data_IF_310579960719
#
_entry.id   IF_310579960719
#
_cell.length_a   1.000
_cell.length_b   1.000
_cell.length_c   1.000
_cell.angle_alpha   90.00
_cell.angle_beta   90.00
_cell.angle_gamma   90.00
#
_symmetry.space_group_name_H-M   'P 1'
#
loop_
_entity.id
_entity.type
_entity.pdbx_description
1 polymer ?
#
# COMPACT_ATOMS: atom_id res chain seq x y z
N UNK A 1 -2.74 17.47 -5.66
CA UNK A 1 -1.30 17.37 -5.72
C UNK A 1 -0.39 17.63 -4.43
N UNK A 2 0.33 17.02 -3.88
CA UNK A 2 1.19 16.52 -3.04
C UNK A 2 2.09 17.77 -2.58
N UNK A 3 2.24 18.41 -1.23
CA UNK A 3 2.99 19.63 -0.91
C UNK A 3 4.74 19.05 -1.61
N UNK A 4 5.81 20.06 -1.40
CA UNK A 4 7.41 19.84 -1.57
C UNK A 4 7.65 19.16 -0.27
N UNK A 5 7.00 18.90 0.79
CA UNK A 5 7.67 18.59 2.06
C UNK A 5 6.88 17.11 2.17
N UNK A 6 5.83 16.62 1.65
CA UNK A 6 5.55 15.53 1.36
C UNK A 6 6.15 14.61 0.24
N UNK A 7 6.40 14.90 -0.95
CA UNK A 7 7.74 14.43 -1.87
C UNK A 7 8.96 14.40 -1.35
N UNK A 8 9.31 14.97 -0.67
CA UNK A 8 10.31 15.05 0.58
C UNK A 8 10.39 13.35 0.89
N UNK A 9 9.06 13.75 1.78
CA UNK A 9 8.98 12.75 3.00
C UNK A 9 9.46 11.10 1.94
N UNK A 10 8.56 11.33 1.11
CA UNK A 10 8.21 10.06 0.09
C UNK A 10 9.57 9.30 -0.08
N UNK A 11 10.59 10.40 -0.67
CA UNK A 11 11.46 10.18 -0.90
C UNK A 11 12.48 9.75 0.37
N UNK A 12 12.66 10.72 1.17
CA UNK A 12 13.57 9.94 2.35
C UNK A 12 13.11 8.23 2.92
N UNK A 13 11.94 8.42 3.15
CA UNK A 13 11.80 6.54 3.77
C UNK A 13 11.92 6.05 2.14
N UNK A 14 11.95 6.17 0.99
CA UNK A 14 12.51 4.99 -0.20
C UNK A 14 13.66 5.01 0.24
N UNK A 15 14.38 5.94 0.28
CA UNK A 15 15.84 6.11 0.39
C UNK A 15 17.02 5.43 1.73
N UNK A 16 15.51 5.41 3.25
CA UNK A 16 15.74 4.47 4.06
C UNK A 16 15.93 3.27 3.68
N UNK A 17 14.50 2.81 3.10
CA UNK A 17 14.52 1.57 2.42
C UNK A 17 15.31 0.64 2.05
N UNK A 18 15.73 1.61 0.55
CA UNK A 18 16.34 1.15 -0.31
C UNK A 18 18.17 1.00 -0.22
N UNK A 19 18.87 1.83 0.34
CA UNK A 19 20.08 1.71 1.46
C UNK A 19 20.21 1.17 2.51
N UNK A 20 18.72 0.96 3.51
CA UNK A 20 19.32 0.47 4.50
C UNK A 20 18.52 -0.46 5.88
N UNK A 21 17.06 -0.95 4.69
CA UNK A 21 16.02 -1.66 5.21
C UNK A 21 15.88 -1.41 6.59
N UNK A 22 15.36 0.53 6.66
CA UNK A 22 14.82 0.30 7.87
C UNK A 22 14.31 1.69 7.11
N UNK A 23 13.12 1.80 8.72
CA UNK A 23 11.86 3.19 8.16
C UNK A 23 12.26 4.18 9.81
N UNK A 24 12.13 5.61 9.66
CA UNK A 24 11.83 6.12 11.15
C UNK A 24 10.58 5.84 11.43
N UNK A 25 9.96 5.58 12.17
CA UNK A 25 8.54 4.85 12.78
C UNK A 25 7.83 6.57 12.46
N UNK A 26 7.83 7.41 12.91
CA UNK A 26 6.78 8.24 12.99
C UNK A 26 6.83 8.75 11.11
N UNK A 27 8.20 8.92 10.81
CA UNK A 27 8.08 9.24 8.92
C UNK A 27 7.40 8.01 8.10
N UNK A 28 7.92 6.92 8.75
CA UNK A 28 6.67 5.61 7.95
C UNK A 28 5.08 5.85 8.02
N UNK A 29 4.45 6.40 9.59
CA UNK A 29 3.25 6.64 9.37
C UNK A 29 2.98 7.99 8.80
N UNK A 30 3.46 9.13 8.55
CA UNK A 30 3.31 10.24 7.94
C UNK A 30 3.37 10.15 6.79
N UNK A 31 3.91 9.19 6.41
CA UNK A 31 4.26 8.95 4.52
C UNK A 31 3.35 8.10 4.38
N UNK A 32 2.76 7.26 4.50
CA UNK A 32 1.76 6.31 4.42
C UNK A 32 0.11 7.49 4.68
N UNK A 33 0.05 8.27 5.85
CA UNK A 33 -0.93 9.23 5.59
C UNK A 33 -0.68 10.17 4.48
N UNK A 34 0.21 10.80 3.97
CA UNK A 34 0.11 11.26 3.32
C UNK A 34 -0.38 10.80 1.62
N UNK A 35 0.20 9.83 1.86
CA UNK A 35 -0.40 8.65 0.43
C UNK A 35 -1.41 8.54 0.41
N UNK A 36 -2.05 8.24 1.61
CA UNK A 36 -3.83 7.99 1.64
C UNK A 36 -4.66 9.25 1.07
N UNK A 37 -3.90 10.45 1.49
CA UNK A 37 -4.48 11.79 1.26
C UNK A 37 -4.37 11.87 0.20
N UNK A 38 -2.76 11.31 -0.98
CA UNK A 38 -2.78 12.02 -2.23
C UNK A 38 -2.21 10.39 -3.20
N UNK A 39 -3.03 9.54 -3.00
CA UNK A 39 -3.11 8.16 -3.77
C UNK A 39 -2.73 8.50 -5.32
N UNK A 40 -3.22 8.81 -5.82
CA UNK A 40 -3.29 8.94 -7.60
C UNK A 40 -1.65 9.37 -7.97
N UNK A 41 -1.49 10.20 -6.64
CA UNK A 41 -0.10 10.65 -6.84
C UNK A 41 1.18 9.92 -6.19
N UNK A 42 0.56 9.19 -5.37
CA UNK A 42 1.56 8.14 -4.83
C UNK A 42 1.46 6.72 -4.83
N UNK A 43 0.68 6.31 -6.03
CA UNK A 43 0.85 5.44 -6.28
C UNK A 43 2.03 4.55 -6.54
N UNK A 44 2.79 5.40 -7.35
CA UNK A 44 4.33 4.70 -7.21
C UNK A 44 5.12 3.99 -6.25
N UNK A 45 4.73 5.32 -5.48
CA UNK A 45 5.45 4.66 -3.68
C UNK A 45 4.78 3.79 -2.74
N UNK A 46 3.09 3.93 -3.07
CA UNK A 46 2.51 2.95 -2.19
C UNK A 46 2.71 0.82 -2.66
N UNK A 47 2.79 1.09 -4.20
CA UNK A 47 2.89 -0.29 -4.81
C UNK A 47 4.34 -0.48 -4.48
N UNK A 48 5.50 0.06 -4.71
CA UNK A 48 6.75 -0.14 -4.59
C UNK A 48 7.30 -0.31 -3.06
N UNK A 49 6.96 0.68 -1.69
CA UNK A 49 7.24 0.52 -0.47
C UNK A 49 5.95 0.34 0.87
N UNK A 50 5.14 0.21 0.24
CA UNK A 50 4.12 -0.10 1.43
C UNK A 50 4.87 -1.52 2.19
N UNK A 51 4.97 -2.50 1.04
CA UNK A 51 5.53 -3.81 1.76
C UNK A 51 6.41 -3.58 2.96
N UNK A 52 7.35 -2.95 2.21
CA UNK A 52 8.23 -3.30 3.06
C UNK A 52 8.38 -1.77 4.61
N UNK A 53 7.53 -0.75 4.28
CA UNK A 53 7.52 -0.08 5.61
C UNK A 53 6.50 -0.97 7.02
N UNK A 54 5.57 -1.61 6.32
CA UNK A 54 4.75 -2.10 7.03
C UNK A 54 5.21 -3.77 7.35
N UNK A 55 6.06 -3.99 6.64
CA UNK A 55 6.74 -5.25 6.84
C UNK A 55 8.19 -5.38 8.25
N UNK A 56 8.63 -3.70 8.07
CA UNK A 56 9.59 -3.24 8.98
C UNK A 56 8.91 -3.03 10.63
N UNK A 57 7.95 -2.31 10.46
CA UNK A 57 7.33 -1.97 11.62
C UNK A 57 6.76 -3.05 12.28
N UNK A 58 6.10 -4.27 11.86
CA UNK A 58 4.95 -5.37 12.19
C UNK A 58 6.35 -6.44 12.88
N UNK A 59 7.45 -6.06 12.14
CA UNK A 59 8.91 -7.55 12.66
C UNK A 59 8.87 -7.22 13.86
N UNK A 60 9.28 -6.06 14.29
CA UNK A 60 9.51 -5.96 15.67
C UNK A 60 8.74 -6.52 16.70
N UNK A 61 9.50 -7.18 17.87
CA UNK A 61 8.93 -7.98 19.05
C UNK A 61 8.12 -6.84 19.50
N UNK A 62 6.67 -7.50 19.92
CA UNK A 62 5.91 -6.78 20.76
C UNK A 62 5.89 -6.46 22.08
N UNK A 63 7.20 -7.14 23.18
CA UNK A 63 7.56 -7.23 24.14
C UNK A 63 8.82 -6.27 24.60
N UNK A 64 9.95 -5.59 23.10
CA UNK A 64 10.73 -4.69 23.17
C UNK A 64 10.20 -3.25 22.89
N UNK A 65 9.05 -3.31 22.52
CA UNK A 65 8.74 -1.67 22.08
C UNK A 65 7.84 -1.17 22.86
N UNK A 66 8.07 0.41 22.74
CA UNK A 66 7.25 0.95 23.71
C UNK A 66 5.79 1.27 23.07
N UNK A 67 4.94 2.53 23.99
CA UNK A 67 3.68 2.48 23.70
C UNK A 67 3.76 3.36 22.10
N UNK A 68 4.56 4.36 21.80
CA UNK A 68 4.89 4.76 21.16
C UNK A 68 4.95 4.25 19.67
N UNK A 69 5.83 3.62 19.71
CA UNK A 69 5.86 2.48 18.59
C UNK A 69 5.06 1.70 18.18
N UNK A 70 4.23 0.86 19.34
CA UNK A 70 3.05 0.11 19.52
C UNK A 70 1.94 1.14 18.59
N UNK A 71 1.65 2.36 19.08
CA UNK A 71 0.75 3.37 18.17
C UNK A 71 1.20 3.51 16.32
N UNK A 72 2.29 3.62 16.27
CA UNK A 72 2.98 3.62 14.93
C UNK A 72 2.61 2.54 14.13
N UNK A 73 2.72 1.66 14.65
CA UNK A 73 2.66 -0.22 14.12
C UNK A 73 0.73 -0.16 13.71
N UNK A 74 -0.07 0.10 14.75
CA UNK A 74 -1.38 0.65 14.38
C UNK A 74 -1.88 0.94 13.43
N UNK A 75 -1.32 2.38 13.48
CA UNK A 75 -1.53 3.38 12.23
C UNK A 75 -1.33 3.15 11.26
N UNK A 76 -0.02 2.72 11.18
CA UNK A 76 0.53 2.15 10.00
C UNK A 76 -0.41 0.88 9.18
N UNK A 77 -0.74 -0.10 9.84
CA UNK A 77 -1.41 -0.94 9.34
C UNK A 77 -2.95 -0.54 8.93
N UNK A 78 -3.69 0.59 9.67
CA UNK A 78 -4.90 0.90 9.58
C UNK A 78 -4.86 1.78 8.04
N UNK A 79 -3.82 2.96 8.28
CA UNK A 79 -3.39 3.29 7.20
C UNK A 79 -3.20 2.71 5.83
N UNK A 80 -3.03 1.78 5.68
CA UNK A 80 -2.38 0.36 4.99
C UNK A 80 -3.79 -0.37 4.49
N UNK A 81 -4.79 -0.60 5.68
CA UNK A 81 -6.34 -0.82 5.04
C UNK A 81 -6.88 0.13 3.98
N UNK A 82 -6.87 1.43 4.91
CA UNK A 82 -7.48 2.86 3.71
C UNK A 82 -6.76 2.83 2.32
N UNK A 83 -5.54 2.64 2.51
CA UNK A 83 -4.68 3.18 0.66
C UNK A 83 -5.68 1.52 -0.01
N UNK A 84 -5.73 0.49 0.71
CA UNK A 84 -6.17 -0.38 -0.57
C UNK A 84 -7.36 -0.48 -0.48
N UNK A 85 -8.30 0.15 -0.13
CA UNK A 85 -9.78 0.45 0.28
C UNK A 85 -10.15 1.68 -1.30
N UNK A 86 -9.08 2.73 -0.59
CA UNK A 86 -9.43 3.62 -1.94
C UNK A 86 -8.66 3.07 -3.15
N UNK A 87 -7.65 2.48 -3.51
CA UNK A 87 -7.38 2.03 -4.89
C UNK A 87 -8.07 1.29 -5.45
N UNK A 88 -8.81 0.23 -4.55
CA UNK A 88 -9.73 -0.90 -5.03
C UNK A 88 -10.88 0.19 -5.77
N UNK A 89 -11.83 1.20 -4.71
CA UNK A 89 -12.39 2.21 -5.28
C UNK A 89 -12.11 2.71 -6.60
N UNK A 90 -10.75 3.44 -7.08
CA UNK A 90 -10.47 4.30 -8.69
C UNK A 90 -10.13 2.57 -9.49
N UNK A 91 -9.44 1.59 -8.92
CA UNK A 91 -9.69 0.17 -9.86
C UNK A 91 -11.34 0.10 -10.29
N UNK A 92 -12.30 0.34 -9.47
CA UNK A 92 -13.36 0.49 -9.77
C UNK A 92 -14.39 1.41 -10.71
N UNK A 93 -13.99 2.32 -10.42
CA UNK A 93 -14.32 3.64 -11.25
C UNK A 93 -13.32 3.11 -12.75
N UNK A 94 -12.27 3.23 -12.57
CA UNK A 94 -12.01 2.99 -14.00
C UNK A 94 -12.59 1.88 -14.96
N UNK A 95 -12.72 0.53 -14.73
CA UNK A 95 -13.03 -0.41 -15.04
C UNK A 95 -14.70 -0.12 -15.59
N UNK A 96 -15.46 0.79 -14.68
CA UNK A 96 -16.65 1.40 -15.05
C UNK A 96 -16.94 2.13 -16.14
N UNK A 97 -16.01 3.13 -16.04
CA UNK A 97 -15.39 4.37 -17.23
C UNK A 97 -14.97 3.49 -18.54
N UNK A 98 -14.32 2.37 -18.61
CA UNK A 98 -13.99 1.70 -19.99
C UNK A 98 -15.10 1.32 -20.53
N UNK A 99 -16.31 0.67 -20.01
CA UNK A 99 -17.58 0.12 -20.71
C UNK A 99 -18.35 1.26 -21.45
N UNK A 100 -18.09 2.31 -21.30
CA UNK A 100 -19.09 3.02 -21.51
C UNK A 100 -19.24 4.20 -23.27
N UNK A 101 -17.53 3.58 -24.18
CA UNK A 101 -17.48 3.96 -25.17
C UNK A 101 -17.50 2.83 -26.33
N UNK A 102 -18.56 2.65 -26.60
CA UNK A 102 -18.96 1.94 -27.70
C UNK A 102 -19.78 2.50 -29.01
N UNK A 103 -19.30 3.39 -30.08
CA UNK A 103 -20.04 3.35 -31.12
C UNK A 103 -19.31 2.46 -32.35
N UNK A 104 -20.14 1.79 -32.68
CA UNK A 104 -20.28 0.84 -33.65
C UNK A 104 -19.10 0.52 -34.82
N UNK A 105 -18.41 -0.44 -34.44
CA UNK A 105 -17.92 -0.86 -35.73
C UNK A 105 -17.67 -2.95 -35.69
N UNK A 106 -18.63 -3.33 -36.53
CA UNK A 106 -18.75 -5.19 -36.62
C UNK A 106 -17.28 -5.66 -36.99
N UNK A 107 -17.02 -7.33 -36.19
CA UNK A 107 -16.42 -7.95 -36.16
C UNK A 107 -15.05 -9.05 -35.69
N UNK A 108 -15.59 -9.57 -35.67
CA UNK A 108 -14.19 -11.22 -34.88
C UNK A 108 -14.81 -11.59 -33.55
N UNK A 109 -14.79 -12.02 -32.81
CA UNK A 109 -14.63 -13.14 -31.91
C UNK A 109 -13.64 -13.55 -31.51
N UNK A 110 -12.92 -12.45 -30.74
CA UNK A 110 -11.94 -13.13 -29.54
C UNK A 110 -12.35 -12.60 -28.12
N UNK A 111 -12.01 -13.83 -27.35
CA UNK A 111 -13.05 -13.99 -26.17
C UNK A 111 -11.75 -12.72 -24.89
N UNK A 112 -12.32 -11.73 -25.27
CA UNK A 112 -11.69 -10.43 -24.46
C UNK A 112 -11.87 -10.94 -22.51
N UNK A 113 -10.62 -12.01 -22.05
CA UNK A 113 -10.75 -12.11 -20.63
C UNK A 113 -10.53 -10.97 -20.32
N UNK A 114 -11.73 -10.30 -19.67
CA UNK A 114 -11.65 -8.88 -18.51
C UNK A 114 -10.80 -9.28 -17.67
N UNK A 115 -9.28 -9.27 -17.84
CA UNK A 115 -8.56 -8.99 -16.46
C UNK A 115 -9.35 -8.30 -15.77
N UNK A 116 -9.59 -8.32 -14.50
CA UNK A 116 -9.76 -7.51 -13.07
C UNK A 116 -8.47 -6.86 -12.65
N UNK A 117 -8.59 -5.42 -12.52
CA UNK A 117 -7.62 -4.82 -12.14
C UNK A 117 -6.59 -5.08 -11.12
N UNK A 118 -5.51 -5.15 -10.98
CA UNK A 118 -4.83 -6.17 -9.71
C UNK A 118 -4.60 -4.79 -8.81
N UNK A 119 -5.17 -5.12 -7.52
CA UNK A 119 -4.66 -4.10 -6.28
C UNK A 119 -3.09 -4.52 -5.82
N UNK A 120 -2.25 -4.18 -6.14
CA UNK A 120 -0.95 -4.71 -5.50
C UNK A 120 -0.97 -4.15 -4.12
N UNK A 121 -1.29 -3.47 -3.72
CA UNK A 121 -1.04 -3.03 -2.04
C UNK A 121 -2.15 -3.50 -1.76
N UNK A 122 -3.18 -4.21 -2.08
CA UNK A 122 -3.85 -5.37 -1.19
C UNK A 122 -2.85 -7.03 -1.12
N UNK A 123 -1.94 -6.98 -2.17
CA UNK A 123 -1.47 -7.97 -1.90
C UNK A 123 -0.39 -7.77 -0.82
N UNK A 124 0.58 -7.07 -0.98
CA UNK A 124 1.10 -6.21 0.24
C UNK A 124 0.95 -6.39 1.51
N UNK A 125 -0.59 -6.28 1.71
CA UNK A 125 -1.07 -6.51 2.63
C UNK A 125 -1.32 -8.14 3.23
N UNK A 126 -2.06 -9.01 1.97
CA UNK A 126 -1.63 -10.03 2.38
C UNK A 126 -0.53 -10.84 2.71
N UNK A 127 0.17 -10.29 1.70
CA UNK A 127 1.60 -11.16 2.14
C UNK A 127 2.12 -10.84 3.74
N UNK A 128 2.29 -9.64 4.29
CA UNK A 128 2.50 -9.22 5.35
C UNK A 128 1.79 -10.00 6.87
N UNK A 129 0.52 -10.05 6.67
CA UNK A 129 -0.86 -10.77 7.45
C UNK A 129 -0.61 -12.45 7.53
N UNK A 130 -0.33 -12.86 6.70
CA UNK A 130 0.31 -14.54 6.07
C UNK A 130 1.18 -15.16 7.18
N UNK A 131 2.67 -13.76 6.88
CA UNK A 131 3.86 -14.06 7.55
C UNK A 131 3.22 -14.10 9.04
N UNK A 132 2.64 -12.84 9.36
CA UNK A 132 2.55 -12.92 10.48
C UNK A 132 1.80 -14.05 11.68
N UNK A 133 0.54 -14.12 10.62
CA UNK A 133 0.00 -15.56 11.20
C UNK A 133 0.60 -17.05 11.46
N UNK A 134 2.06 -17.29 10.43
CA UNK A 134 2.45 -17.96 10.48
C UNK A 134 3.38 -18.33 11.45
N UNK A 135 4.18 -16.86 11.88
CA UNK A 135 4.93 -16.75 13.15
C UNK A 135 4.20 -17.03 14.29
N UNK A 136 2.72 -16.70 14.55
CA UNK A 136 2.22 -16.71 16.19
C UNK A 136 1.93 -18.14 15.68
N UNK A 137 1.56 -18.99 14.95
CA UNK A 137 1.31 -20.08 14.84
C UNK A 137 2.36 -21.34 15.65
N UNK A 138 3.63 -21.07 15.25
CA UNK A 138 5.27 -21.12 15.22
C UNK A 138 5.40 -21.50 16.55
N UNK A 139 5.23 -19.89 17.29
CA UNK A 139 5.44 -19.33 18.77
C UNK A 139 4.65 -19.97 19.71
N UNK A 140 4.14 -21.35 19.82
CA UNK A 140 3.65 -22.03 20.49
C UNK A 140 4.32 -23.42 21.67
#
# INVERSE_FOLDING_TARGET
>A
QPSPEVRKLWKEVANGIDKSQTVVWKNAVESLEAANSHLEEARGFTETYMKQIIGILVEQQPSKIGQHEKSCVEDSLGLGVAIVCQDLKVLLRKSRGASGSGSSTSGTSTQATTELPVCKVLDALHSIFNRKKAYYKTAK
#
